data_IF_771719842310
#
_entry.id   IF_771719842310
#
_cell.length_a   1.000
_cell.length_b   1.000
_cell.length_c   1.000
_cell.angle_alpha   90.00
_cell.angle_beta   90.00
_cell.angle_gamma   90.00
#
_symmetry.space_group_name_H-M   'P 1'
#
loop_
_entity.id
_entity.type
_entity.pdbx_description
1 polymer ?
#
# COMPACT_ATOMS: atom_id res chain seq x y z
N UNK A 1 -3.64 -48.11 10.37
CA UNK A 1 -5.22 -48.61 11.09
C UNK A 1 -6.00 -47.34 11.11
N UNK A 2 -6.98 -48.02 9.82
CA UNK A 2 -8.28 -47.57 9.03
C UNK A 2 -8.56 -45.93 9.03
N UNK A 3 -8.35 -45.57 7.99
CA UNK A 3 -9.25 -44.72 7.45
C UNK A 3 -10.56 -45.18 6.22
N UNK A 4 -11.62 -44.35 6.96
CA UNK A 4 -12.86 -44.24 6.31
C UNK A 4 -13.58 -43.04 7.12
N UNK A 5 -14.07 -42.18 6.52
CA UNK A 5 -15.94 -41.92 6.50
C UNK A 5 -15.50 -40.03 7.05
N UNK A 6 -15.35 -39.95 5.59
CA UNK A 6 -16.42 -37.63 5.70
C UNK A 6 -17.12 -37.89 4.69
N UNK A 7 -18.67 -37.91 4.73
CA UNK A 7 -19.15 -38.16 3.95
C UNK A 7 -19.77 -36.43 2.75
N UNK A 8 -19.62 -36.99 2.09
CA UNK A 8 -19.77 -36.01 0.93
C UNK A 8 -21.22 -35.24 0.93
N UNK A 9 -20.77 -34.13 1.07
CA UNK A 9 -21.92 -32.78 1.10
C UNK A 9 -22.38 -31.95 -0.17
N UNK A 10 -22.69 -33.18 -0.96
CA UNK A 10 -23.21 -32.30 -2.21
C UNK A 10 -24.08 -32.62 -2.51
N UNK A 11 -25.03 -31.57 -2.43
CA UNK A 11 -26.74 -31.57 -2.76
C UNK A 11 -27.23 -30.00 -1.97
N UNK A 12 -26.83 -29.41 -1.46
CA UNK A 12 -27.40 -27.96 -1.54
C UNK A 12 -27.01 -26.67 -1.81
N UNK A 13 -26.20 -26.86 -3.16
CA UNK A 13 -25.40 -25.55 -3.41
C UNK A 13 -26.21 -24.43 -4.34
N UNK A 14 -27.64 -25.33 -4.83
CA UNK A 14 -28.11 -24.89 -5.91
C UNK A 14 -28.95 -23.89 -5.47
N UNK A 15 -29.83 -23.57 -4.55
CA UNK A 15 -31.04 -23.07 -4.50
C UNK A 15 -30.92 -21.64 -3.73
N UNK A 16 -29.35 -21.94 -3.51
CA UNK A 16 -29.04 -20.02 -2.65
C UNK A 16 -28.61 -18.99 -3.54
N UNK A 17 -27.76 -19.62 -4.29
CA UNK A 17 -27.39 -18.49 -5.07
C UNK A 17 -28.58 -18.26 -6.34
N UNK A 18 -29.49 -18.78 -6.66
CA UNK A 18 -30.37 -18.02 -6.98
C UNK A 18 -31.12 -17.05 -6.25
N UNK A 19 -31.05 -16.77 -5.49
CA UNK A 19 -32.17 -16.09 -4.14
C UNK A 19 -31.68 -14.75 -4.46
N UNK A 20 -29.94 -14.88 -4.25
CA UNK A 20 -29.40 -13.80 -4.14
C UNK A 20 -29.18 -12.90 -5.54
N UNK A 21 -29.47 -12.90 -6.06
CA UNK A 21 -29.53 -12.12 -7.39
C UNK A 21 -30.53 -11.72 -7.88
N UNK A 22 -31.79 -11.97 -6.89
CA UNK A 22 -33.20 -11.14 -7.22
C UNK A 22 -33.04 -9.94 -6.56
N UNK A 23 -32.14 -8.93 -5.46
CA UNK A 23 -32.48 -7.87 -4.49
C UNK A 23 -31.03 -6.91 -4.39
N UNK A 24 -30.74 -7.28 -5.53
CA UNK A 24 -29.48 -6.14 -5.60
C UNK A 24 -29.83 -4.79 -7.10
N UNK A 25 -31.18 -4.15 -7.43
CA UNK A 25 -31.25 -3.00 -7.61
C UNK A 25 -31.71 -1.96 -6.67
N UNK A 26 -30.85 -1.75 -6.24
CA UNK A 26 -31.41 -0.50 -5.65
C UNK A 26 -30.10 0.12 -4.78
N UNK A 27 -29.41 1.52 -5.06
CA UNK A 27 -28.44 1.97 -4.60
C UNK A 27 -26.96 2.55 -5.29
N UNK A 28 -27.30 2.94 -6.61
CA UNK A 28 -26.66 3.72 -7.34
C UNK A 28 -26.30 5.05 -6.38
N UNK A 29 -25.58 5.38 -5.80
CA UNK A 29 -24.97 6.49 -4.76
C UNK A 29 -24.13 6.93 -5.72
N UNK A 30 -24.15 7.93 -5.80
CA UNK A 30 -23.19 8.85 -6.79
C UNK A 30 -21.97 9.67 -6.16
N UNK A 31 -21.00 8.91 -5.90
CA UNK A 31 -20.01 9.11 -5.41
C UNK A 31 -18.89 10.13 -5.92
N UNK A 32 -19.01 11.60 -4.93
CA UNK A 32 -18.65 13.04 -5.80
C UNK A 32 -17.02 12.44 -6.11
N UNK A 33 -16.47 13.25 -7.20
CA UNK A 33 -14.91 12.95 -7.51
C UNK A 33 -14.84 14.53 -6.68
N UNK A 34 -13.54 14.19 -5.95
CA UNK A 34 -13.09 15.03 -5.64
C UNK A 34 -11.54 15.17 -6.56
N UNK A 35 -11.70 16.23 -7.67
CA UNK A 35 -10.38 16.21 -8.21
C UNK A 35 -9.38 16.94 -7.38
N UNK A 36 -8.56 15.83 -6.64
CA UNK A 36 -7.02 16.73 -6.21
C UNK A 36 -6.48 16.95 -7.15
N UNK A 37 -6.60 18.04 -7.26
CA UNK A 37 -5.31 19.21 -8.04
C UNK A 37 -4.05 18.89 -7.84
N UNK A 38 -3.45 18.38 -7.30
CA UNK A 38 -1.79 18.42 -6.93
C UNK A 38 -0.81 17.22 -7.77
N UNK A 39 -0.07 17.46 -8.17
CA UNK A 39 1.47 16.86 -8.84
C UNK A 39 1.13 15.34 -9.04
N UNK A 40 0.73 15.42 -10.60
CA UNK A 40 0.39 13.70 -11.20
C UNK A 40 0.17 12.91 -10.54
N UNK A 41 -0.91 12.48 -10.17
CA UNK A 41 -1.55 11.63 -9.21
C UNK A 41 -1.13 10.14 -9.04
N UNK A 42 -0.72 9.70 -8.05
CA UNK A 42 -0.31 7.61 -8.13
C UNK A 42 -0.90 6.88 -9.60
N UNK A 43 -2.05 7.48 -10.14
CA UNK A 43 -2.24 6.39 -11.55
C UNK A 43 -0.93 6.48 -12.63
N UNK A 44 -0.53 7.50 -12.22
CA UNK A 44 0.64 8.14 -13.54
C UNK A 44 1.60 7.00 -13.01
N UNK A 45 2.09 6.28 -11.78
CA UNK A 45 3.53 5.65 -11.57
C UNK A 45 3.64 4.74 -12.48
N UNK A 46 4.73 4.29 -12.70
CA UNK A 46 5.29 3.24 -13.59
C UNK A 46 5.63 1.89 -12.52
N UNK A 47 5.89 1.87 -11.39
CA UNK A 47 6.17 1.04 -10.32
C UNK A 47 5.46 1.35 -8.86
N UNK A 48 4.94 -0.07 -8.44
CA UNK A 48 4.23 -0.21 -6.91
C UNK A 48 5.17 1.17 -5.61
N UNK A 49 3.50 1.73 -6.41
CA UNK A 49 3.95 2.64 -5.22
C UNK A 49 2.87 3.39 -4.22
N UNK A 50 3.29 4.25 -3.20
CA UNK A 50 2.01 4.28 -2.13
C UNK A 50 2.30 5.77 -1.53
N UNK A 51 1.17 6.00 -1.34
CA UNK A 51 1.19 7.71 -0.87
C UNK A 51 -0.10 7.92 0.58
N UNK A 52 0.19 9.12 1.16
CA UNK A 52 -0.39 9.34 2.12
C UNK A 52 -1.32 10.87 2.25
N UNK A 53 -2.41 10.83 2.03
CA UNK A 53 -2.75 12.51 2.19
C UNK A 53 -2.81 12.82 3.74
N UNK A 54 -3.36 13.79 3.60
CA UNK A 54 -3.37 14.61 5.14
C UNK A 54 -4.50 14.63 6.12
N UNK A 55 -5.80 13.90 5.22
CA UNK A 55 -6.27 13.32 6.04
C UNK A 55 -5.99 11.77 6.75
N UNK A 56 -4.85 11.38 6.31
CA UNK A 56 -4.77 9.87 6.76
C UNK A 56 -4.79 8.57 5.46
N UNK A 57 -5.53 9.21 4.60
CA UNK A 57 -6.09 8.24 3.86
C UNK A 57 -5.19 7.87 2.70
N UNK A 58 -5.08 6.68 2.91
CA UNK A 58 -3.61 5.73 1.90
C UNK A 58 -4.30 5.24 0.42
N UNK A 59 -3.17 5.91 -0.79
CA UNK A 59 -3.12 5.05 -1.89
C UNK A 59 -2.42 4.70 -2.04
N UNK A 60 -2.88 3.56 -2.79
CA UNK A 60 -1.08 2.45 -2.82
C UNK A 60 -1.61 1.95 -4.35
N UNK A 61 -0.80 2.20 -5.45
CA UNK A 61 -0.52 1.58 -6.91
C UNK A 61 0.04 0.18 -6.57
N UNK A 62 -0.74 -1.07 -7.03
CA UNK A 62 0.16 -2.34 -7.38
C UNK A 62 0.31 -2.29 -8.78
N UNK A 63 2.13 -2.34 -9.74
CA UNK A 63 2.32 -3.25 -10.60
C UNK A 63 2.77 -4.08 -10.63
N UNK A 64 2.10 -5.09 -10.93
CA UNK A 64 3.22 -6.30 -10.87
C UNK A 64 3.11 -7.29 -12.36
N UNK A 65 3.92 -8.21 -12.72
CA UNK A 65 3.64 -8.80 -13.82
C UNK A 65 2.62 -9.94 -13.93
N UNK A 66 2.33 -9.72 -14.89
CA UNK A 66 1.01 -10.91 -15.39
C UNK A 66 1.29 -11.13 -16.96
N UNK A 67 2.51 -11.68 -17.02
CA UNK A 67 2.58 -12.50 -18.49
C UNK A 67 2.63 -14.09 -18.03
N UNK A 68 2.24 -14.28 -17.29
CA UNK A 68 2.28 -15.94 -17.45
C UNK A 68 0.84 -16.21 -17.92
N UNK A 69 0.24 -16.99 -18.74
CA UNK A 69 -1.00 -17.11 -19.36
C UNK A 69 -1.80 -18.31 -18.66
N UNK A 70 -1.43 -18.45 -17.53
CA UNK A 70 -2.47 -19.53 -16.47
C UNK A 70 -3.10 -18.30 -15.50
N UNK A 71 -2.58 -16.87 -15.22
CA UNK A 71 -3.30 -15.86 -14.75
C UNK A 71 -4.60 -15.39 -15.68
N UNK A 72 -5.50 -15.07 -15.03
CA UNK A 72 -6.78 -14.34 -15.80
C UNK A 72 -7.06 -13.25 -14.84
N UNK A 73 -7.40 -12.46 -15.67
CA UNK A 73 -7.70 -11.01 -15.16
C UNK A 73 -9.41 -10.57 -14.40
N UNK A 74 -10.23 -11.90 -15.19
CA UNK A 74 -11.13 -11.79 -14.58
C UNK A 74 -10.88 -13.00 -12.74
N UNK A 75 -10.26 -13.93 -12.72
CA UNK A 75 -9.83 -14.39 -11.75
C UNK A 75 -9.09 -13.73 -10.42
N UNK A 76 -8.08 -12.96 -11.15
CA UNK A 76 -7.80 -11.85 -10.48
C UNK A 76 -8.86 -10.43 -10.02
N UNK A 77 -9.64 -9.92 -10.25
CA UNK A 77 -10.20 -8.85 -10.13
C UNK A 77 -11.56 -9.67 -9.11
N UNK A 78 -12.03 -10.70 -9.12
CA UNK A 78 -12.43 -11.87 -8.38
C UNK A 78 -12.07 -11.79 -6.87
N UNK A 79 -10.75 -12.49 -6.73
CA UNK A 79 -9.81 -12.43 -6.00
C UNK A 79 -9.49 -10.95 -5.05
N UNK A 80 -9.20 -9.66 -5.84
CA UNK A 80 -8.98 -8.79 -4.99
C UNK A 80 -10.82 -8.40 -4.11
N UNK A 81 -11.34 -8.26 -5.08
CA UNK A 81 -13.22 -8.16 -4.32
C UNK A 81 -13.14 -8.82 -3.68
N UNK A 82 -12.89 -10.01 -3.42
CA UNK A 82 -13.30 -11.19 -2.12
C UNK A 82 -12.29 -10.63 -1.10
N UNK A 83 -10.99 -10.19 -1.09
CA UNK A 83 -10.34 -10.16 -0.16
C UNK A 83 -10.99 -8.60 0.52
N UNK A 84 -10.87 -7.43 -0.12
CA UNK A 84 -11.70 -6.52 0.24
C UNK A 84 -13.24 -6.02 0.81
N UNK A 85 -13.75 -6.89 0.55
CA UNK A 85 -15.24 -7.35 0.91
C UNK A 85 -14.90 -8.25 2.69
N UNK A 86 -13.89 -9.33 2.44
CA UNK A 86 -13.45 -9.45 3.73
C UNK A 86 -13.16 -8.89 4.79
N UNK A 87 -12.86 -7.62 4.44
CA UNK A 87 -11.70 -6.83 4.99
C UNK A 87 -12.55 -5.81 5.38
N UNK A 88 -13.55 -5.43 4.91
CA UNK A 88 -14.39 -4.27 5.06
C UNK A 88 -15.66 -5.25 5.84
N UNK A 89 -16.00 -6.39 6.05
CA UNK A 89 -16.99 -7.04 6.63
C UNK A 89 -16.44 -7.48 7.91
N UNK A 90 -14.91 -7.58 8.24
CA UNK A 90 -14.52 -7.73 10.04
C UNK A 90 -14.13 -5.90 10.31
N UNK A 91 -13.89 -5.14 9.39
CA UNK A 91 -13.56 -3.36 10.01
C UNK A 91 -15.23 -2.85 10.44
N UNK A 92 -16.15 -3.52 9.65
CA UNK A 92 -17.66 -2.85 9.67
C UNK A 92 -17.62 -2.04 9.39
N UNK A 93 -17.01 -1.28 8.02
CA UNK A 93 -16.97 -0.12 7.22
C UNK A 93 -16.66 -0.52 5.82
N UNK A 94 -16.69 0.23 4.88
CA UNK A 94 -15.69 0.51 3.79
C UNK A 94 -14.42 1.31 3.88
N UNK A 95 -13.55 0.39 4.70
CA UNK A 95 -12.72 0.47 5.13
C UNK A 95 -11.18 0.65 3.83
N UNK A 96 -11.51 -0.13 3.04
CA UNK A 96 -10.75 -0.19 1.63
C UNK A 96 -11.18 -0.46 -0.23
N UNK A 97 -11.17 0.46 -0.34
CA UNK A 97 -11.93 0.47 -1.85
C UNK A 97 -10.95 0.50 -3.15
N UNK A 98 -11.37 -0.80 -4.29
CA UNK A 98 -10.96 -0.67 -5.35
C UNK A 98 -11.29 0.52 -6.39
N UNK A 99 -9.92 1.42 -6.54
CA UNK A 99 -10.38 2.66 -7.31
C UNK A 99 -9.90 2.48 -9.08
N UNK A 100 -8.79 1.25 -9.52
CA UNK A 100 -9.13 1.35 -10.90
C UNK A 100 -8.30 -0.40 -10.33
N UNK A 101 -8.40 -1.37 -11.59
CA UNK A 101 -7.84 -2.49 -12.27
C UNK A 101 -7.48 -2.58 -13.52
N UNK A 102 -6.53 -2.68 -13.83
CA UNK A 102 -6.54 -2.85 -15.57
C UNK A 102 -5.08 -3.90 -15.98
N UNK A 103 -5.31 -4.87 -16.46
CA UNK A 103 -4.24 -5.92 -17.19
C UNK A 103 -3.98 -4.99 -18.42
N UNK A 104 -2.95 -4.91 -18.85
CA UNK A 104 -2.51 -4.17 -20.13
C UNK A 104 -0.94 -4.67 -20.11
N UNK A 105 -0.18 -5.17 -21.27
CA UNK A 105 1.17 -5.12 -21.82
C UNK A 105 1.84 -6.43 -20.68
N UNK A 106 1.08 -7.39 -20.41
CA UNK A 106 1.01 -8.50 -19.69
C UNK A 106 1.75 -7.49 -18.19
N UNK A 107 1.27 -6.78 -17.37
CA UNK A 107 1.32 -6.75 -16.48
C UNK A 107 -0.04 -5.90 -16.02
N UNK A 108 -0.54 -6.35 -14.46
CA UNK A 108 -1.75 -6.17 -13.88
C UNK A 108 -1.21 -4.21 -13.06
N UNK A 109 -1.72 -3.47 -13.34
CA UNK A 109 -2.37 -2.51 -12.57
C UNK A 109 -3.35 -2.28 -11.10
N UNK A 110 -3.01 -2.20 -10.08
CA UNK A 110 -4.33 -2.39 -9.40
C UNK A 110 -4.11 -1.23 -8.31
N UNK A 111 -5.06 -0.37 -8.19
CA UNK A 111 -5.11 0.88 -7.35
C UNK A 111 -6.15 0.37 -6.16
N UNK A 112 -5.81 0.90 -5.46
CA UNK A 112 -6.40 0.91 -3.65
C UNK A 112 -6.18 1.75 -3.22
N UNK A 113 -7.48 2.45 -2.36
CA UNK A 113 -7.66 3.03 -1.08
C UNK A 113 -8.27 2.52 0.50
N UNK A 114 -7.48 3.16 0.88
CA UNK A 114 -7.63 2.66 2.43
C UNK A 114 -7.97 4.17 3.63
N UNK A 115 -9.10 3.50 4.20
CA UNK A 115 -9.29 4.96 4.81
C UNK A 115 -8.84 5.52 6.15
N UNK A 116 -7.52 4.67 6.80
CA UNK A 116 -6.35 5.20 7.36
C UNK A 116 -5.10 4.41 7.04
N UNK A 117 -4.14 4.77 7.83
CA UNK A 117 -3.19 3.84 7.93
C UNK A 117 -3.26 2.77 8.67
N UNK A 118 -4.11 2.54 9.59
CA UNK A 118 -4.28 1.24 9.97
C UNK A 118 -5.06 0.29 9.69
N UNK A 119 -5.84 0.82 8.29
CA UNK A 119 -6.42 -0.09 6.87
C UNK A 119 -5.62 -0.35 5.88
N UNK A 120 -4.76 0.27 6.15
CA UNK A 120 -3.60 -0.20 5.09
C UNK A 120 -2.50 -1.12 5.80
N UNK A 121 -1.94 -1.10 6.88
CA UNK A 121 -1.32 -1.71 7.57
C UNK A 121 -2.36 -3.85 7.89
N UNK A 122 -3.59 -3.52 8.43
CA UNK A 122 -4.47 -4.41 8.66
C UNK A 122 -4.75 -5.37 7.21
N UNK A 123 -4.95 -4.66 6.50
CA UNK A 123 -5.54 -5.18 4.99
C UNK A 123 -3.79 -6.05 4.49
N UNK A 124 -2.99 -5.83 4.55
CA UNK A 124 -1.85 -5.59 3.71
C UNK A 124 -0.80 -6.53 5.14
N UNK A 125 -1.06 -6.71 5.81
CA UNK A 125 -0.38 -7.36 7.00
C UNK A 125 1.15 -7.01 7.14
N UNK A 126 1.61 -5.77 6.70
CA UNK A 126 2.93 -4.88 6.73
C UNK A 126 3.22 -4.26 7.74
N UNK A 127 4.76 -3.95 8.10
CA UNK A 127 4.97 -2.52 9.17
C UNK A 127 4.76 -1.20 8.05
N UNK A 128 4.02 -0.69 8.23
CA UNK A 128 3.82 1.00 7.62
C UNK A 128 3.46 1.58 8.59
N UNK A 129 3.93 3.19 8.73
CA UNK A 129 3.69 4.11 9.43
C UNK A 129 3.71 6.01 8.65
N UNK A 130 3.36 6.20 8.59
CA UNK A 130 2.65 7.84 8.39
C UNK A 130 2.12 8.58 9.61
N UNK A 131 2.78 9.70 9.81
CA UNK A 131 2.58 10.81 10.68
C UNK A 131 3.87 12.06 11.21
N UNK A 132 3.88 12.34 12.26
CA UNK A 132 5.14 13.17 13.12
C UNK A 132 5.94 12.18 13.15
N UNK A 133 7.67 12.86 12.68
CA UNK A 133 8.65 12.16 13.37
C UNK A 133 8.53 11.98 15.08
N UNK A 134 8.27 13.02 15.45
CA UNK A 134 8.18 12.68 17.43
C UNK A 134 6.96 11.83 17.38
N UNK A 135 5.79 11.82 17.06
CA UNK A 135 4.44 10.43 17.11
C UNK A 135 5.50 9.60 16.53
N UNK A 136 6.06 9.26 15.70
CA UNK A 136 7.05 8.10 15.35
C UNK A 136 8.07 7.39 16.33
N UNK A 137 8.46 8.59 16.65
CA UNK A 137 9.84 8.26 18.33
C UNK A 137 8.49 7.46 19.24
N UNK A 138 7.39 8.03 19.63
CA UNK A 138 6.66 7.71 20.83
C UNK A 138 5.76 6.49 20.47
N UNK A 139 6.06 5.53 19.13
CA UNK A 139 5.19 4.38 18.91
C UNK A 139 6.45 3.26 19.09
N UNK A 140 7.75 3.86 18.61
CA UNK A 140 9.17 3.10 19.02
C UNK A 140 9.55 2.47 18.14
N UNK A 141 9.57 3.79 16.91
CA UNK A 141 10.47 3.59 16.28
C UNK A 141 11.61 4.62 16.30
N UNK A 142 13.05 4.10 15.75
CA UNK A 142 14.15 4.25 16.50
C UNK A 142 15.04 5.41 15.71
N UNK A 143 14.36 5.43 14.56
CA UNK A 143 15.51 6.39 13.99
C UNK A 143 16.92 5.72 13.00
N UNK A 144 17.35 4.72 13.95
CA UNK A 144 18.98 4.42 14.49
C UNK A 144 18.90 3.98 12.94
N UNK A 145 19.42 4.72 12.09
CA UNK A 145 20.45 4.95 10.04
C UNK A 145 20.51 5.60 10.07
N UNK A 146 21.85 6.02 8.91
CA UNK A 146 22.14 6.88 8.26
C UNK A 146 21.11 7.58 7.64
N UNK A 147 20.84 9.42 8.04
CA UNK A 147 20.31 9.93 7.07
C UNK A 147 20.87 10.54 5.90
N UNK A 148 20.80 10.78 4.57
CA UNK A 148 20.97 11.95 3.42
C UNK A 148 19.85 12.84 3.23
N UNK A 149 20.17 13.96 2.96
CA UNK A 149 19.29 15.22 2.17
C UNK A 149 18.74 14.59 0.91
N UNK A 150 18.03 15.49 0.49
CA UNK A 150 17.07 15.10 -0.82
C UNK A 150 18.42 15.13 -2.12
N UNK A 151 19.61 15.55 -1.69
CA UNK A 151 20.77 15.30 -2.62
C UNK A 151 21.83 15.01 -2.79
N UNK A 152 21.48 13.61 -1.71
CA UNK A 152 22.07 12.47 -1.49
C UNK A 152 23.25 13.16 -0.31
N UNK A 153 23.50 14.34 0.18
CA UNK A 153 24.89 14.47 1.22
C UNK A 153 23.95 13.91 2.69
N UNK A 154 25.21 13.30 3.37
CA UNK A 154 25.33 12.72 4.58
C UNK A 154 24.99 13.85 5.42
N UNK A 155 24.26 13.84 6.75
CA UNK A 155 23.29 14.47 7.53
C UNK A 155 23.41 14.11 8.64
N UNK A 156 23.12 13.29 8.96
CA UNK A 156 23.02 11.99 10.55
C UNK A 156 23.62 10.74 10.04
N UNK A 157 24.17 9.74 11.07
CA UNK A 157 24.52 8.68 11.30
C UNK A 157 24.42 8.38 12.86
N UNK A 158 23.12 7.00 12.62
CA UNK A 158 22.95 6.09 13.29
C UNK A 158 21.78 7.12 14.55
N UNK A 159 21.06 7.96 13.73
CA UNK A 159 20.33 8.87 14.46
C UNK A 159 19.77 9.90 13.25
N UNK A 160 18.32 10.34 14.05
CA UNK A 160 17.49 11.14 13.16
C UNK A 160 18.52 12.65 13.17
N UNK A 161 17.80 13.59 11.93
CA UNK A 161 18.07 14.51 11.72
C UNK A 161 17.85 15.55 12.52
N UNK A 162 18.72 16.54 13.03
CA UNK A 162 18.36 17.53 13.79
C UNK A 162 17.09 18.53 13.09
N UNK A 163 16.42 18.92 14.76
CA UNK A 163 14.87 19.97 13.83
C UNK A 163 13.91 19.43 13.35
N UNK A 164 14.29 18.15 12.82
CA UNK A 164 12.80 17.43 11.75
C UNK A 164 11.81 16.94 12.92
N UNK A 165 11.95 16.86 14.07
CA UNK A 165 10.67 16.41 15.00
C UNK A 165 8.77 16.46 14.81
N UNK A 166 8.62 18.09 14.44
CA UNK A 166 7.76 18.49 13.63
C UNK A 166 7.46 18.01 11.85
N UNK A 167 8.39 17.39 11.18
CA UNK A 167 8.18 16.90 9.94
C UNK A 167 7.08 15.65 10.09
N UNK A 168 6.31 15.42 9.00
CA UNK A 168 6.15 14.39 7.96
C UNK A 168 7.22 13.75 8.18
N UNK A 169 6.78 11.97 9.27
CA UNK A 169 7.01 10.76 7.99
C UNK A 169 6.80 10.10 7.39
N UNK A 170 7.05 9.17 6.58
CA UNK A 170 6.85 7.61 6.22
C UNK A 170 7.76 6.82 6.62
N UNK A 171 7.13 5.69 6.89
CA UNK A 171 8.12 4.76 6.97
C UNK A 171 7.54 3.13 6.85
N UNK A 172 8.60 2.92 5.86
CA UNK A 172 8.27 1.53 5.26
C UNK A 172 9.25 0.45 5.23
N UNK A 173 8.88 -1.04 5.19
CA UNK A 173 9.95 -1.76 5.11
C UNK A 173 9.88 -2.74 2.98
N UNK A 174 8.97 -2.72 2.70
CA UNK A 174 8.22 -3.33 1.97
C UNK A 174 9.14 -2.31 0.26
N UNK A 175 9.65 -3.02 -0.46
CA UNK A 175 10.59 -2.13 -1.50
C UNK A 175 9.14 -1.68 -2.88
N UNK A 176 9.16 0.04 -2.49
CA UNK A 176 8.56 0.22 -3.09
C UNK A 176 8.92 1.77 -3.24
N UNK A 177 8.36 2.89 -4.34
CA UNK A 177 7.95 4.13 -4.72
C UNK A 177 7.35 4.30 -3.44
N UNK A 178 8.06 5.64 -2.60
CA UNK A 178 6.64 6.76 -1.98
C UNK A 178 6.90 8.12 -2.48
N UNK A 179 5.68 8.34 -2.81
CA UNK A 179 5.08 9.51 -3.18
C UNK A 179 4.45 10.56 -2.03
N UNK A 180 5.44 11.41 -1.63
CA UNK A 180 4.85 12.30 -0.37
C UNK A 180 4.05 13.54 -1.13
N UNK A 181 2.66 13.91 -0.49
CA UNK A 181 2.06 15.35 -0.82
C UNK A 181 3.02 16.73 -0.72
N UNK A 182 4.30 16.64 -0.29
CA UNK A 182 5.28 17.34 0.33
C UNK A 182 6.64 17.59 -0.13
N UNK A 183 7.29 18.37 0.25
CA UNK A 183 8.76 18.10 -0.29
C UNK A 183 9.63 17.39 0.54
N UNK A 184 10.27 16.22 0.23
CA UNK A 184 11.35 15.31 0.45
C UNK A 184 12.64 16.33 1.58
N UNK A 185 12.92 16.34 2.80
CA UNK A 185 14.04 16.95 3.03
C UNK A 185 15.01 15.84 3.22
N UNK A 186 14.79 14.70 4.09
CA UNK A 186 15.99 13.91 4.48
C UNK A 186 15.22 12.56 4.08
N UNK A 187 16.06 11.35 3.78
CA UNK A 187 15.64 10.02 3.67
C UNK A 187 16.94 9.13 4.15
N UNK A 188 16.22 8.02 4.66
CA UNK A 188 17.66 7.27 5.28
C UNK A 188 18.54 6.27 4.19
N UNK A 189 19.22 6.06 4.43
CA UNK A 189 20.65 6.12 3.29
C UNK A 189 20.24 4.52 2.58
N UNK A 190 19.53 3.97 2.87
CA UNK A 190 18.59 2.54 2.15
C UNK A 190 17.62 2.98 1.33
N UNK A 191 17.24 4.33 1.20
CA UNK A 191 16.16 4.57 0.07
C UNK A 191 17.08 5.70 -0.72
N UNK A 192 16.74 5.51 -1.88
CA UNK A 192 16.82 6.44 -2.90
C UNK A 192 16.25 7.69 -3.35
N UNK A 193 16.12 9.29 -3.32
CA UNK A 193 15.61 9.96 -3.67
C UNK A 193 15.52 9.89 -4.94
N UNK A 194 14.23 10.04 -5.70
CA UNK A 194 13.96 9.89 -7.28
C UNK A 194 13.82 11.72 -7.91
N UNK A 195 12.68 12.24 -6.79
CA UNK A 195 12.56 13.85 -7.01
C UNK A 195 11.90 13.95 -5.81
N UNK A 196 12.19 15.51 -5.72
CA UNK A 196 11.54 16.59 -4.56
C UNK A 196 10.31 15.46 -3.81
N UNK A 197 9.46 14.96 -4.54
CA UNK A 197 8.49 14.34 -3.74
C UNK A 197 8.40 12.73 -3.77
N UNK A 198 9.56 12.06 -4.42
CA UNK A 198 9.46 10.78 -4.38
C UNK A 198 10.90 10.18 -3.65
N UNK A 199 10.81 8.93 -3.15
CA UNK A 199 11.99 8.10 -3.35
C UNK A 199 11.29 6.55 -2.94
N UNK A 200 12.32 5.67 -3.15
CA UNK A 200 12.13 4.70 -3.43
C UNK A 200 13.23 3.76 -2.02
N UNK A 201 12.62 2.97 -1.92
CA UNK A 201 13.53 1.43 -1.03
C UNK A 201 13.18 0.22 -2.32
N UNK A 202 14.60 0.07 -2.41
CA UNK A 202 15.15 -1.34 -3.16
C UNK A 202 14.85 -2.22 -2.26
N UNK A 203 14.62 -3.47 -3.01
CA UNK A 203 14.59 -4.85 -2.69
C UNK A 203 16.58 -5.15 -2.15
N UNK A 204 16.42 -5.42 -1.08
CA UNK A 204 18.11 -5.85 -1.12
C UNK A 204 18.78 -6.53 -2.24
N UNK A 205 19.80 -6.44 -2.61
CA UNK A 205 20.36 -7.33 -3.70
C UNK A 205 21.16 -9.11 -3.38
N UNK A 206 20.30 -9.21 -2.58
CA UNK A 206 21.03 -10.48 -2.25
C UNK A 206 19.71 -11.97 -1.54
N UNK A 207 18.71 -11.46 -2.43
CA UNK A 207 17.46 -12.57 -1.71
C UNK A 207 17.05 -13.29 -3.02
N UNK A 208 17.52 -14.79 -3.50
CA UNK A 208 17.10 -14.93 -4.75
C UNK A 208 15.49 -15.81 -4.16
N UNK A 209 14.53 -15.14 -3.48
CA UNK A 209 13.21 -15.76 -3.21
C UNK A 209 12.46 -14.52 -3.61
N UNK A 210 12.15 -15.16 -4.69
CA UNK A 210 10.84 -13.86 -5.10
C UNK A 210 9.66 -13.80 -4.69
N UNK A 211 8.86 -14.44 -3.41
CA UNK A 211 8.22 -14.08 -2.34
C UNK A 211 8.39 -13.33 -1.26
N UNK A 212 7.88 -12.03 -1.61
CA UNK A 212 7.71 -10.89 -0.74
C UNK A 212 8.81 -10.68 0.15
N UNK A 213 9.95 -10.01 -0.61
CA UNK A 213 11.07 -9.58 -0.11
C UNK A 213 10.48 -8.20 1.26
N UNK A 214 10.35 -8.66 2.41
CA UNK A 214 10.58 -7.54 3.37
C UNK A 214 11.73 -6.75 3.68
N UNK A 215 12.47 -5.61 3.08
CA UNK A 215 13.87 -5.51 3.70
C UNK A 215 14.09 -5.51 5.55
N UNK A 216 15.29 -6.12 5.59
CA UNK A 216 15.11 -6.25 7.35
C UNK A 216 15.51 -4.99 7.90
N UNK A 217 15.28 -3.65 7.19
CA UNK A 217 15.67 -2.34 7.55
C UNK A 217 14.70 -1.28 7.01
N UNK A 218 14.17 -0.48 8.11
CA UNK A 218 12.83 0.51 7.78
C UNK A 218 13.72 1.54 6.82
N UNK A 219 12.67 1.99 5.72
CA UNK A 219 13.03 3.08 5.31
C UNK A 219 12.10 4.17 5.61
N UNK A 220 13.00 5.52 5.88
CA UNK A 220 12.43 6.59 6.45
C UNK A 220 12.53 7.59 5.42
N UNK A 221 11.03 8.67 5.08
CA UNK A 221 11.34 9.30 3.91
C UNK A 221 10.98 10.83 4.64
N UNK A 222 11.45 11.58 5.47
CA UNK A 222 10.98 12.79 6.16
C UNK A 222 10.72 13.96 5.03
N UNK A 223 9.75 14.68 5.69
CA UNK A 223 9.36 15.68 4.39
C UNK A 223 8.46 16.70 5.06
N UNK A 224 8.01 17.82 4.48
CA UNK A 224 7.67 19.34 4.78
C UNK A 224 6.20 19.32 3.92
N UNK A 225 4.92 19.73 4.53
CA UNK A 225 3.90 19.88 3.15
C UNK A 225 4.42 20.94 2.80
N UNK A 226 3.32 21.16 1.36
CA UNK A 226 3.61 22.09 0.43
C UNK A 226 2.38 22.94 0.90
N UNK A 227 2.37 23.69 2.26
CA UNK A 227 1.12 24.58 2.69
C UNK A 227 2.25 26.16 2.89
#
# INVERSE_FOLDING_TARGET
YNRSDYPVMESQRSDSEEKIMKKQKLGLALAAVLLLTGCGGIEKMTETTVTVDDSGTVEELLLEDFSDETYKEKELAAQINELVEAYNKEAGSEAVSVKSMQVKDKKAKVQLEYQSVADYRGFNQIDFYAGTVKEAQKEGYTFASDFTDAEGKDVSRAGMPDGCEKQQVIIIREPMLVLVPGTIQYVSKNMKVVNKSQARLSADEGTDDESHVTTQAYGYVIYTDNN
#
